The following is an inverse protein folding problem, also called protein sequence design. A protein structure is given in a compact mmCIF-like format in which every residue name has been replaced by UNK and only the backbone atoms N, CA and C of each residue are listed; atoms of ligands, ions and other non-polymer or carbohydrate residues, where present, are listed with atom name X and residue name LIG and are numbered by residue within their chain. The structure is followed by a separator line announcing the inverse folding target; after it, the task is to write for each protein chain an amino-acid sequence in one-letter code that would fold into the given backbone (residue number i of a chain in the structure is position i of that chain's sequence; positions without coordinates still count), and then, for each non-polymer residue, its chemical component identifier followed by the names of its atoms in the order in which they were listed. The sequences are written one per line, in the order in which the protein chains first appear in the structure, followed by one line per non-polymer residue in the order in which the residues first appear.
data_IF_143180874203
#
_entry.id   IF_143180874203
#
_cell.length_a   1.000
_cell.length_b   1.000
_cell.length_c   1.000
_cell.angle_alpha   90.00
_cell.angle_beta   90.00
_cell.angle_gamma   90.00
#
_symmetry.space_group_name_H-M   'P 1'
#
loop_
_entity.id
_entity.type
_entity.pdbx_description
1 polymer ?
#
# COMPACT_ATOMS: atom_id res chain seq x y z
N UNK A 1 33.15 -29.23 -49.37
CA UNK A 1 31.70 -28.22 -49.18
C UNK A 1 30.33 -28.70 -47.81
N UNK A 2 31.18 -29.83 -47.49
CA UNK A 2 30.33 -30.57 -46.14
C UNK A 2 30.84 -29.36 -44.98
N UNK A 3 31.81 -28.48 -44.80
CA UNK A 3 31.99 -28.24 -43.12
C UNK A 3 30.91 -26.86 -43.57
N UNK A 4 30.78 -26.09 -44.16
CA UNK A 4 29.97 -25.05 -44.17
C UNK A 4 28.23 -25.50 -44.17
N UNK A 5 28.02 -26.03 -44.62
CA UNK A 5 26.53 -27.08 -44.23
C UNK A 5 26.33 -27.84 -42.98
N UNK A 6 27.30 -27.97 -41.86
CA UNK A 6 27.16 -28.36 -41.02
C UNK A 6 27.11 -26.95 -39.69
N UNK A 7 28.27 -26.28 -40.56
CA UNK A 7 27.79 -24.81 -39.40
C UNK A 7 26.95 -23.92 -39.64
N UNK A 8 26.26 -23.62 -40.78
CA UNK A 8 24.94 -23.20 -41.06
C UNK A 8 23.73 -23.94 -40.12
N UNK A 9 23.45 -25.57 -40.05
CA UNK A 9 22.41 -25.93 -39.30
C UNK A 9 22.87 -25.60 -38.04
N UNK A 10 23.93 -25.44 -36.94
CA UNK A 10 24.09 -25.17 -35.92
C UNK A 10 23.76 -24.03 -36.04
N UNK A 11 24.02 -22.74 -36.79
CA UNK A 11 23.19 -21.47 -36.32
C UNK A 11 22.15 -21.26 -36.48
N UNK A 12 21.19 -21.97 -37.37
CA UNK A 12 19.63 -22.03 -37.72
C UNK A 12 19.20 -22.98 -36.27
N UNK A 13 19.71 -23.83 -35.85
CA UNK A 13 19.59 -24.41 -34.44
C UNK A 13 19.71 -23.64 -33.47
N UNK A 14 20.51 -22.52 -33.18
CA UNK A 14 20.66 -21.28 -32.22
C UNK A 14 19.49 -20.65 -32.54
N UNK A 15 19.27 -19.95 -33.52
CA UNK A 15 18.27 -19.18 -33.50
C UNK A 15 17.03 -19.21 -33.51
N UNK A 16 16.71 -20.68 -33.74
CA UNK A 16 15.22 -21.53 -33.53
C UNK A 16 15.10 -20.95 -32.10
N UNK A 17 16.42 -21.83 -31.27
CA UNK A 17 16.21 -21.95 -29.67
C UNK A 17 16.09 -19.94 -29.35
N UNK A 18 16.94 -19.47 -29.61
CA UNK A 18 16.30 -17.84 -29.24
C UNK A 18 15.06 -17.59 -29.68
N UNK A 19 14.41 -17.88 -30.90
CA UNK A 19 13.26 -17.69 -31.15
C UNK A 19 12.29 -18.48 -30.15
N UNK A 20 12.35 -19.62 -30.03
CA UNK A 20 11.85 -20.38 -28.51
C UNK A 20 11.79 -19.58 -27.53
N UNK A 21 12.78 -19.08 -26.82
CA UNK A 21 13.11 -18.59 -25.65
C UNK A 21 12.23 -17.02 -25.44
N UNK A 22 12.54 -16.71 -26.67
CA UNK A 22 12.16 -15.13 -27.06
C UNK A 22 10.19 -15.72 -26.66
N UNK A 23 9.65 -16.38 -27.45
CA UNK A 23 8.44 -16.63 -27.81
C UNK A 23 7.83 -17.24 -25.98
N UNK A 24 8.31 -18.40 -25.43
CA UNK A 24 8.16 -18.24 -24.31
C UNK A 24 8.49 -17.32 -22.84
N UNK A 25 9.08 -16.46 -23.35
CA UNK A 25 9.39 -14.93 -22.42
C UNK A 25 8.10 -14.14 -22.90
N UNK A 26 7.72 -14.20 -24.03
CA UNK A 26 6.63 -13.42 -24.52
C UNK A 26 5.31 -13.68 -23.40
N UNK A 27 4.92 -15.15 -24.09
CA UNK A 27 4.54 -15.87 -23.97
C UNK A 27 3.94 -15.32 -21.87
N UNK A 28 4.43 -15.48 -20.91
CA UNK A 28 4.75 -15.60 -19.51
C UNK A 28 4.69 -14.15 -19.67
N UNK A 29 5.12 -12.94 -20.09
CA UNK A 29 4.97 -12.15 -20.19
C UNK A 29 3.00 -11.61 -20.57
N UNK A 30 2.69 -12.47 -21.21
CA UNK A 30 1.34 -12.05 -21.49
C UNK A 30 0.61 -13.08 -20.58
N UNK A 31 0.59 -13.57 -19.68
CA UNK A 31 0.20 -14.21 -18.51
C UNK A 31 0.14 -13.38 -17.52
N UNK A 32 1.06 -12.75 -17.53
CA UNK A 32 1.16 -12.01 -15.99
C UNK A 32 0.51 -10.89 -16.14
N UNK A 33 0.36 -10.16 -17.09
CA UNK A 33 -1.04 -9.30 -17.68
C UNK A 33 -2.52 -9.56 -17.55
N UNK A 34 -2.28 -11.08 -17.92
CA UNK A 34 -4.02 -11.53 -17.91
C UNK A 34 -4.35 -11.35 -17.06
N UNK A 35 -3.36 -11.94 -16.18
CA UNK A 35 -3.98 -12.04 -14.60
C UNK A 35 -3.66 -11.00 -13.18
N UNK A 36 -2.89 -10.01 -14.09
CA UNK A 36 -2.97 -8.17 -13.61
C UNK A 36 -4.34 -7.85 -13.75
N UNK A 37 -4.64 -8.23 -15.35
CA UNK A 37 -6.38 -7.70 -15.63
C UNK A 37 -7.40 -8.19 -14.88
N UNK A 38 -7.36 -9.55 -14.85
CA UNK A 38 -8.25 -10.39 -13.57
C UNK A 38 -8.32 -10.30 -12.27
N UNK A 39 -7.45 -9.72 -11.84
CA UNK A 39 -7.31 -8.92 -10.28
C UNK A 39 -7.69 -7.67 -10.24
N UNK A 40 -7.19 -6.84 -11.22
CA UNK A 40 -7.82 -5.53 -11.44
C UNK A 40 -9.52 -5.25 -11.93
N UNK A 41 -10.24 -5.97 -12.39
CA UNK A 41 -11.24 -6.14 -12.70
C UNK A 41 -12.32 -6.54 -11.51
N UNK A 42 -11.52 -7.63 -10.75
CA UNK A 42 -12.10 -8.12 -9.39
C UNK A 42 -12.34 -7.22 -8.53
N UNK A 43 -11.10 -6.44 -8.40
CA UNK A 43 -10.74 -5.01 -7.66
C UNK A 43 -11.70 -3.95 -7.94
N UNK A 44 -11.89 -3.67 -9.21
CA UNK A 44 -13.11 -2.76 -9.58
C UNK A 44 -14.59 -3.07 -9.13
N UNK A 45 -14.81 -4.55 -9.40
CA UNK A 45 -16.15 -5.18 -9.15
C UNK A 45 -16.53 -5.15 -7.66
N UNK A 46 -15.40 -5.14 -6.78
CA UNK A 46 -15.63 -4.61 -5.54
C UNK A 46 -16.01 -3.28 -4.86
N UNK A 47 -15.00 -2.73 -5.41
CA UNK A 47 -15.15 -1.30 -5.59
C UNK A 47 -16.41 -0.74 -5.83
N UNK A 48 -17.47 -0.68 -7.08
CA UNK A 48 -18.63 -1.14 -7.37
C UNK A 48 -19.37 -1.62 -6.24
N UNK A 49 -19.42 -2.84 -6.23
CA UNK A 49 -20.18 -3.29 -4.60
C UNK A 49 -20.21 -2.67 -3.42
N UNK A 50 -18.97 -2.02 -2.90
CA UNK A 50 -19.16 -1.33 -1.85
C UNK A 50 -19.17 -0.14 -1.83
N UNK A 51 -19.24 0.86 -3.09
CA UNK A 51 -19.73 2.06 -3.56
C UNK A 51 -21.44 2.01 -3.59
N UNK A 52 -22.00 1.09 -4.50
CA UNK A 52 -23.52 1.15 -4.41
C UNK A 52 -23.71 0.66 -2.64
N UNK A 53 -23.32 -0.47 -2.15
CA UNK A 53 -23.82 -0.58 -0.83
C UNK A 53 -24.02 1.06 0.09
N UNK A 54 -22.38 1.68 0.06
CA UNK A 54 -22.59 2.33 0.64
C UNK A 54 -23.55 3.54 0.27
N UNK A 55 -23.64 4.19 -0.98
CA UNK A 55 -24.83 4.45 -1.43
C UNK A 55 -26.24 4.72 -1.35
N UNK A 56 -26.48 3.38 -1.57
CA UNK A 56 -27.33 2.65 -0.75
C UNK A 56 -28.14 2.81 0.20
N UNK A 57 -26.83 2.75 1.45
CA UNK A 57 -27.55 2.90 2.98
C UNK A 57 -27.02 4.22 3.13
N UNK A 58 -26.71 5.57 2.66
CA UNK A 58 -26.66 6.72 2.99
C UNK A 58 -27.91 7.52 2.23
N UNK A 59 -28.28 6.76 0.95
CA UNK A 59 -29.74 7.20 0.22
C UNK A 59 -30.56 6.93 1.28
N UNK A 60 -30.56 5.48 1.89
CA UNK A 60 -31.69 4.97 2.67
C UNK A 60 -32.11 5.81 3.92
N UNK A 61 -31.08 5.89 5.01
CA UNK A 61 -30.46 7.09 6.09
C UNK A 61 -31.27 8.39 5.31
N UNK A 62 -30.83 9.08 4.53
CA UNK A 62 -30.96 10.44 4.08
C UNK A 62 -32.82 10.45 3.93
N UNK A 63 -33.30 9.53 2.97
CA UNK A 63 -34.77 9.29 2.55
C UNK A 63 -35.34 9.25 3.70
N UNK A 64 -35.17 7.91 4.51
CA UNK A 64 -35.70 7.92 6.24
C UNK A 64 -36.16 9.27 6.94
N UNK A 65 -34.83 9.84 7.33
CA UNK A 65 -34.98 11.18 7.68
C UNK A 65 -36.10 12.36 7.75
N UNK A 66 -35.78 12.31 5.86
CA UNK A 66 -36.19 13.77 5.62
C UNK A 66 -38.16 13.13 6.18
N UNK A 67 -38.33 12.14 5.13
CA UNK A 67 -39.80 11.65 5.59
C UNK A 67 -39.73 11.33 7.00
N UNK A 68 -39.42 11.56 7.59
CA UNK A 68 -39.39 11.38 9.08
C UNK A 68 -40.08 9.91 9.43
N UNK A 69 -39.72 8.81 8.48
CA UNK A 69 -40.05 7.57 8.70
C UNK A 69 -39.49 7.20 10.58
N UNK A 70 -40.96 6.40 11.07
CA UNK A 70 -41.09 5.53 12.08
C UNK A 70 -39.98 4.42 11.62
N UNK A 71 -39.35 4.13 12.81
CA UNK A 71 -38.20 2.52 12.70
C UNK A 71 -39.34 1.38 12.10
N UNK A 72 -40.69 1.28 12.01
CA UNK A 72 -41.62 0.54 11.80
C UNK A 72 -41.86 0.98 10.14
N UNK A 73 -41.74 1.41 9.52
CA UNK A 73 -42.01 1.91 8.60
C UNK A 73 -40.50 1.98 7.71
N UNK A 74 -39.65 2.02 8.02
CA UNK A 74 -38.04 1.94 7.55
C UNK A 74 -37.87 0.48 7.27
N UNK A 75 -38.14 -0.67 8.72
CA UNK A 75 -38.12 -2.09 8.36
C UNK A 75 -39.39 -2.32 7.41
N UNK A 76 -40.47 -2.21 7.21
CA UNK A 76 -41.09 -2.10 5.95
C UNK A 76 -40.75 -2.15 4.79
N UNK A 77 -40.04 -1.06 4.59
CA UNK A 77 -39.51 -0.25 3.31
C UNK A 77 -37.98 -0.98 3.00
N UNK A 78 -37.47 -1.21 3.74
CA UNK A 78 -36.29 -1.98 3.94
C UNK A 78 -36.41 -3.57 3.14
N UNK A 79 -37.46 -4.47 3.73
CA UNK A 79 -37.59 -6.05 3.47
C UNK A 79 -38.45 -5.20 2.13
N UNK A 80 -39.29 -4.20 1.82
CA UNK A 80 -40.13 -4.31 0.73
C UNK A 80 -39.07 -3.37 -0.57
N UNK A 81 -37.50 -3.25 -0.05
CA UNK A 81 -37.08 -3.05 -1.21
C UNK A 81 -35.53 -4.44 -1.43
N UNK A 82 -35.27 -5.24 -1.01
CA UNK A 82 -34.77 -6.58 -1.24
C UNK A 82 -35.23 -7.03 -2.16
N UNK A 83 -34.51 -7.27 -3.21
CA UNK A 83 -34.49 -7.87 -4.55
C UNK A 83 -33.36 -9.43 -4.57
N UNK A 84 -33.94 -10.05 -5.49
CA UNK A 84 -33.01 -10.95 -5.88
C UNK A 84 -32.24 -12.12 -4.71
N UNK A 85 -31.37 -12.27 -4.41
CA UNK A 85 -30.20 -13.37 -3.54
C UNK A 85 -30.01 -12.33 -2.21
N UNK A 86 -30.70 -10.95 -2.30
CA UNK A 86 -30.85 -10.32 -0.65
C UNK A 86 -32.31 -10.69 -0.17
N UNK A 87 -33.34 -10.60 -1.06
CA UNK A 87 -34.67 -11.31 -0.42
C UNK A 87 -34.70 -12.66 0.17
N UNK A 88 -33.79 -13.67 -0.67
CA UNK A 88 -33.60 -14.58 0.13
C UNK A 88 -33.43 -15.46 1.39
N UNK A 89 -32.45 -14.11 1.71
CA UNK A 89 -32.68 -13.72 3.69
C UNK A 89 -32.92 -13.73 4.35
N UNK A 90 -34.85 -13.24 4.06
CA UNK A 90 -35.77 -13.29 4.57
C UNK A 90 -36.43 -14.81 5.07
N UNK A 91 -36.32 -15.43 3.82
CA UNK A 91 -37.00 -16.84 4.01
C UNK A 91 -36.14 -17.83 5.42
N UNK A 92 -35.28 -17.57 5.64
CA UNK A 92 -34.41 -17.73 7.20
C UNK A 92 -35.16 -17.16 8.30
N UNK A 93 -35.79 -15.85 8.58
CA UNK A 93 -35.86 -15.15 9.32
C UNK A 93 -38.10 -15.22 9.66
N UNK A 94 -37.68 -15.92 10.80
CA UNK A 94 -39.22 -15.83 11.50
C UNK A 94 -40.20 -14.71 10.74
N UNK A 95 -41.87 -14.86 10.57
CA UNK A 95 -42.14 -13.40 10.17
C UNK A 95 -42.23 -12.61 11.33
N UNK A 96 -42.82 -12.95 12.35
CA UNK A 96 -42.29 -12.42 13.71
C UNK A 96 -41.67 -11.02 14.27
N UNK A 97 -40.44 -12.10 13.45
CA UNK A 97 -38.76 -11.08 13.73
C UNK A 97 -38.80 -10.20 12.53
N UNK A 98 -39.61 -10.04 11.30
CA UNK A 98 -39.31 -9.26 10.18
C UNK A 98 -39.86 -7.90 10.27
N UNK A 99 -40.32 -7.73 11.24
CA UNK A 99 -40.58 -6.10 12.25
C UNK A 99 -39.42 -5.34 12.82
N UNK A 100 -38.67 -6.38 13.53
CA UNK A 100 -37.51 -6.41 13.81
C UNK A 100 -35.86 -5.72 13.23
N UNK A 101 -35.38 -5.02 12.89
CA UNK A 101 -34.41 -4.12 11.98
C UNK A 101 -33.16 -4.88 12.21
N UNK A 102 -32.78 -4.78 13.24
CA UNK A 102 -31.30 -5.65 13.48
C UNK A 102 -31.46 -6.99 13.45
N UNK A 103 -32.74 -8.04 13.56
CA UNK A 103 -32.66 -8.95 13.09
C UNK A 103 -32.87 -9.29 11.76
N UNK A 104 -33.01 -8.59 10.72
CA UNK A 104 -33.24 -8.17 9.37
C UNK A 104 -31.83 -7.82 8.94
N UNK A 105 -30.88 -6.79 9.92
CA UNK A 105 -29.58 -6.36 9.10
C UNK A 105 -28.32 -7.44 9.77
N UNK A 106 -28.43 -7.84 10.66
CA UNK A 106 -27.71 -8.92 11.43
C UNK A 106 -27.67 -10.25 10.23
N UNK A 107 -29.09 -10.55 9.78
CA UNK A 107 -29.11 -11.61 8.56
C UNK A 107 -28.29 -11.26 7.09
N UNK A 108 -28.61 -9.86 6.96
CA UNK A 108 -27.98 -9.44 5.42
C UNK A 108 -26.03 -9.28 5.94
N UNK A 109 -26.03 -9.23 6.78
CA UNK A 109 -24.58 -8.49 7.73
C UNK A 109 -23.88 -10.07 7.29
N UNK A 110 -24.78 -11.34 8.27
CA UNK A 110 -24.49 -12.51 8.00
C UNK A 110 -24.07 -13.29 6.54
N UNK A 111 -24.67 -13.32 5.97
CA UNK A 111 -24.93 -13.42 4.40
C UNK A 111 -23.96 -12.72 3.23
N UNK A 112 -23.91 -11.39 3.43
CA UNK A 112 -23.18 -10.59 2.54
C UNK A 112 -22.21 -9.70 3.51
N UNK A 113 -22.12 -9.23 4.47
CA UNK A 113 -21.00 -8.81 5.44
C UNK A 113 -19.96 -9.12 4.80
N UNK A 114 -19.13 -8.10 5.41
CA UNK A 114 -17.62 -7.56 4.39
C UNK A 114 -17.25 -8.55 5.07
N UNK A 115 -16.81 -9.57 5.99
CA UNK A 115 -16.23 -9.86 6.68
C UNK A 115 -15.10 -11.10 6.21
N UNK A 116 -15.80 -11.64 4.76
CA UNK A 116 -14.62 -12.22 3.86
C UNK A 116 -13.44 -11.06 3.33
N UNK A 117 -14.05 -9.78 2.82
CA UNK A 117 -13.39 -9.15 2.32
C UNK A 117 -12.32 -8.62 3.35
N UNK A 118 -12.84 -8.14 4.78
CA UNK A 118 -11.94 -7.99 5.71
C UNK A 118 -10.69 -9.73 5.55
N UNK A 119 -11.33 -9.77 5.89
CA UNK A 119 -10.10 -11.50 5.75
C UNK A 119 -8.99 -11.26 4.23
N UNK A 120 -9.74 -10.91 3.08
CA UNK A 120 -9.31 -10.83 2.21
C UNK A 120 -7.52 -9.58 2.14
N UNK A 121 -8.44 -8.37 2.59
CA UNK A 121 -7.63 -7.70 2.91
C UNK A 121 -6.16 -7.68 3.49
N UNK A 122 -6.93 -8.28 5.09
CA UNK A 122 -6.02 -8.73 6.01
C UNK A 122 -4.72 -9.86 5.63
N UNK A 123 -4.66 -10.63 4.34
CA UNK A 123 -4.29 -11.68 3.60
C UNK A 123 -3.15 -10.69 2.82
N UNK A 124 -4.03 -9.42 1.52
CA UNK A 124 -3.38 -8.84 1.06
C UNK A 124 -2.15 -8.10 1.28
N UNK A 125 -2.88 -7.23 2.92
CA UNK A 125 -1.68 -7.06 3.90
C UNK A 125 -0.20 -7.62 4.31
N UNK A 126 -0.22 -8.61 4.90
CA UNK A 126 0.38 -9.67 5.16
C UNK A 126 1.83 -10.28 4.12
N UNK A 127 0.69 -10.21 3.23
CA UNK A 127 2.00 -10.47 1.59
C UNK A 127 1.98 -9.40 1.08
N UNK A 128 1.84 -8.26 1.09
CA UNK A 128 2.08 -7.12 0.57
C UNK A 128 4.05 -6.74 0.32
N UNK A 129 4.29 -6.61 -0.79
CA UNK A 129 6.01 -6.58 -0.68
C UNK A 129 6.16 -5.39 -1.74
N UNK A 130 6.79 -4.70 -1.89
CA UNK A 130 7.53 -3.31 -2.60
C UNK A 130 7.56 -3.78 -3.80
N UNK A 131 6.61 -3.23 -4.83
CA UNK A 131 6.73 -3.71 -6.65
C UNK A 131 8.34 -3.12 -7.16
N UNK A 132 9.09 -3.89 -8.21
CA UNK A 132 10.09 -3.02 -8.51
C UNK A 132 10.05 -1.58 -9.16
N UNK A 133 10.43 -0.38 -8.85
CA UNK A 133 10.42 0.95 -9.41
C UNK A 133 9.17 1.46 -8.56
N UNK A 134 8.09 0.77 -7.90
CA UNK A 134 7.51 1.22 -6.80
C UNK A 134 7.68 2.42 -5.81
N UNK A 135 7.89 3.15 -5.41
CA UNK A 135 7.86 4.37 -4.85
C UNK A 135 7.54 4.14 -3.19
N UNK A 136 8.22 4.46 -1.95
CA UNK A 136 7.98 4.37 -0.93
C UNK A 136 6.24 4.93 -0.74
N UNK A 137 6.39 6.33 -1.39
CA UNK A 137 5.06 6.89 -0.79
C UNK A 137 3.70 6.07 -1.27
N UNK A 138 4.00 5.55 -2.94
CA UNK A 138 2.79 4.46 -3.45
C UNK A 138 2.74 3.17 -2.16
N UNK A 139 3.76 2.50 -1.92
CA UNK A 139 3.41 1.68 -1.35
C UNK A 139 2.78 2.05 0.45
N UNK A 140 2.87 2.64 0.50
CA UNK A 140 2.71 3.43 2.22
C UNK A 140 1.11 4.18 2.00
N UNK A 141 0.96 4.31 0.45
CA UNK A 141 -0.82 5.25 0.79
C UNK A 141 -1.30 3.80 0.05
N UNK A 142 -0.86 2.75 -0.15
CA UNK A 142 -1.93 1.56 -0.51
C UNK A 142 -1.77 0.47 1.08
N UNK A 143 -0.55 0.42 1.96
CA UNK A 143 -0.30 0.25 2.58
C UNK A 143 -2.01 0.64 3.90
N UNK A 144 -1.40 1.87 3.69
CA UNK A 144 -2.57 3.21 4.55
C UNK A 144 -4.20 2.42 4.22
N UNK A 145 -4.38 2.18 2.43
CA UNK A 145 -6.14 2.00 2.29
C UNK A 145 -6.14 0.72 2.23
N UNK A 146 -5.41 -0.34 2.62
CA UNK A 146 -5.28 -1.62 3.18
C UNK A 146 -5.96 -1.57 4.77
N UNK A 147 -4.96 -0.87 5.55
CA UNK A 147 -5.20 -0.64 7.13
C UNK A 147 -6.77 -0.50 7.38
N UNK A 148 -6.71 0.53 6.30
CA UNK A 148 -8.56 1.17 6.01
C UNK A 148 -9.49 0.18 5.97
N UNK A 149 -9.44 -0.65 5.40
CA UNK A 149 -10.18 -1.67 4.83
C UNK A 149 -10.52 -2.85 5.92
N UNK A 150 -8.99 -3.39 6.16
CA UNK A 150 -9.03 -4.30 7.31
C UNK A 150 -9.24 -4.40 8.73
N UNK A 151 -9.08 -3.10 9.01
CA UNK A 151 -9.20 -2.87 10.57
C UNK A 151 -10.15 -1.12 11.10
N UNK A 152 -11.18 -1.58 10.55
CA UNK A 152 -11.74 0.10 10.32
C UNK A 152 -12.58 0.32 11.50
N UNK A 153 -12.17 -0.54 12.41
CA UNK A 153 -13.07 -0.88 13.60
C UNK A 153 -11.60 -0.40 15.15
N UNK A 154 -10.71 -0.59 14.58
CA UNK A 154 -9.57 -0.39 15.46
C UNK A 154 -8.84 0.71 15.64
N UNK A 155 -9.08 1.23 16.81
CA UNK A 155 -8.29 2.59 17.34
C UNK A 155 -7.28 3.10 16.92
N UNK A 156 -7.28 4.29 16.55
CA UNK A 156 -6.84 4.70 15.39
C UNK A 156 -5.11 4.79 15.85
N UNK A 157 -4.47 4.96 16.98
CA UNK A 157 -3.24 4.91 16.93
C UNK A 157 -2.75 3.74 16.86
N UNK A 158 -3.39 2.45 17.54
CA UNK A 158 -3.09 1.26 17.12
C UNK A 158 -3.01 0.75 15.42
N UNK A 159 -3.82 1.37 15.40
CA UNK A 159 -4.15 0.79 13.32
C UNK A 159 -2.67 1.52 13.19
N UNK A 160 -2.89 3.05 13.52
CA UNK A 160 -1.19 4.09 12.52
C UNK A 160 0.31 2.83 13.35
N UNK A 161 0.37 2.71 13.90
CA UNK A 161 1.56 1.47 14.80
C UNK A 161 1.40 0.41 13.50
N UNK A 162 0.47 -0.58 13.34
CA UNK A 162 0.44 -1.14 12.73
C UNK A 162 0.62 -1.14 11.52
N UNK A 163 -0.08 0.20 10.97
CA UNK A 163 0.27 0.56 9.58
C UNK A 163 1.96 0.46 9.15
N UNK A 164 2.27 1.10 9.80
CA UNK A 164 3.98 1.35 10.09
C UNK A 164 4.38 -0.17 10.19
N UNK A 165 4.60 -0.89 11.17
CA UNK A 165 5.02 -2.42 11.01
C UNK A 165 4.95 -2.55 9.67
N UNK A 166 3.74 -3.06 9.04
CA UNK A 166 3.56 -3.35 7.62
C UNK A 166 4.53 -3.16 6.63
N UNK A 167 4.07 -1.22 6.79
CA UNK A 167 4.61 -0.57 5.85
C UNK A 167 6.44 -0.93 5.56
N UNK A 168 7.02 -1.26 7.31
CA UNK A 168 8.42 -1.36 6.92
C UNK A 168 8.45 -2.26 6.62
N UNK A 169 7.71 -3.96 7.00
CA UNK A 169 7.86 -5.19 7.09
C UNK A 169 8.23 -5.47 5.06
N UNK A 170 7.07 -4.61 4.21
CA UNK A 170 6.50 -4.66 2.96
C UNK A 170 8.39 -3.97 2.16
N UNK A 171 8.81 -3.28 2.52
CA UNK A 171 10.04 -2.36 2.24
C UNK A 171 10.89 -3.46 1.37
N UNK A 172 11.37 -3.39 0.55
CA UNK A 172 12.41 -4.49 -0.42
C UNK A 172 13.56 -4.43 -0.23
N UNK A 173 14.21 -3.11 -0.28
CA UNK A 173 15.72 -2.45 -0.11
C UNK A 173 15.77 -2.69 1.63
N UNK A 174 16.70 -3.92 1.60
CA UNK A 174 17.35 -4.79 3.10
C UNK A 174 17.75 -3.68 3.89
N UNK A 175 18.63 -2.30 3.20
CA UNK A 175 19.32 -1.19 4.42
C UNK A 175 18.34 -0.32 4.89
N UNK A 176 17.22 0.36 3.75
CA UNK A 176 16.19 0.94 4.04
C UNK A 176 15.59 0.33 5.11
N UNK A 177 15.04 -0.93 5.35
CA UNK A 177 13.59 -1.66 5.71
C UNK A 177 14.67 -1.88 7.20
N UNK A 178 15.69 -2.41 7.54
CA UNK A 178 16.42 -2.62 8.70
C UNK A 178 16.78 -1.53 9.53
N UNK A 179 17.14 -0.16 8.53
CA UNK A 179 17.38 0.99 9.08
C UNK A 179 15.82 1.97 9.89
N UNK A 180 15.13 1.63 8.67
CA UNK A 180 13.66 2.05 9.41
C UNK A 180 13.29 1.28 10.33
N UNK A 181 12.96 0.02 10.51
CA UNK A 181 13.09 -1.13 11.69
C UNK A 181 13.42 -0.17 13.00
N UNK A 182 14.61 0.13 13.06
CA UNK A 182 15.45 0.54 14.31
C UNK A 182 15.16 1.80 14.79
N UNK A 183 14.29 2.52 13.86
CA UNK A 183 13.89 3.67 14.17
C UNK A 183 12.26 3.68 15.31
N UNK A 184 11.73 2.49 15.38
CA UNK A 184 10.22 2.27 15.96
C UNK A 184 9.63 3.15 15.77
N UNK A 185 9.37 3.68 14.82
CA UNK A 185 8.12 4.54 14.19
C UNK A 185 7.10 4.36 14.79
N UNK A 186 5.53 5.35 15.53
CA UNK A 186 5.09 4.90 15.99
C UNK A 186 3.74 5.40 15.01
N UNK A 187 3.78 5.49 13.96
CA UNK A 187 3.14 5.96 13.10
C UNK A 187 3.58 5.78 11.67
N UNK A 188 2.66 5.65 11.14
CA UNK A 188 2.69 5.23 9.00
C UNK A 188 3.90 6.19 8.40
N UNK A 189 3.13 7.60 8.63
CA UNK A 189 3.88 8.59 8.14
C UNK A 189 5.41 9.10 8.94
N UNK A 190 5.55 9.00 9.99
CA UNK A 190 7.27 8.85 10.17
C UNK A 190 7.93 7.73 10.13
N UNK A 191 7.61 6.99 9.91
CA UNK A 191 8.30 5.72 9.05
C UNK A 191 8.64 5.29 7.73
N UNK A 192 7.17 6.59 6.81
CA UNK A 192 7.73 6.57 5.46
C UNK A 192 8.36 8.21 5.57
N UNK A 193 8.83 8.66 6.20
CA UNK A 193 9.00 9.94 6.00
C UNK A 193 10.97 9.66 6.64
N UNK A 194 11.46 9.34 7.62
CA UNK A 194 12.43 8.39 8.05
C UNK A 194 13.13 7.48 7.18
N UNK A 195 12.01 6.51 5.83
CA UNK A 195 12.63 6.03 5.26
C UNK A 195 13.19 6.76 4.12
N UNK A 196 12.20 7.65 3.39
CA UNK A 196 12.73 8.48 2.85
C UNK A 196 13.59 9.11 2.59
N UNK A 197 13.98 9.59 3.63
CA UNK A 197 15.35 10.62 4.19
C UNK A 197 16.63 9.33 4.26
N UNK A 198 16.60 8.33 4.41
CA UNK A 198 17.57 7.28 4.14
C UNK A 198 17.71 7.18 3.39
N UNK A 199 16.89 6.88 2.14
CA UNK A 199 17.25 6.46 0.78
C UNK A 199 17.93 7.60 0.34
N UNK A 200 17.60 8.94 0.25
CA UNK A 200 18.28 10.63 0.24
C UNK A 200 19.41 10.06 0.33
N UNK A 201 19.98 10.01 1.77
CA UNK A 201 21.13 9.81 2.28
C UNK A 201 22.19 8.99 2.06
N UNK A 202 21.66 7.68 1.96
CA UNK A 202 22.41 6.66 1.47
C UNK A 202 22.80 6.44 -0.02
N UNK A 203 21.77 7.26 -1.01
CA UNK A 203 22.08 7.26 -2.14
C UNK A 203 23.40 8.69 -2.15
N UNK A 204 23.34 9.90 -1.67
CA UNK A 204 24.44 10.57 -1.35
C UNK A 204 26.19 10.53 -1.08
N UNK A 205 25.92 9.09 0.20
CA UNK A 205 26.64 8.23 0.56
C UNK A 205 27.33 7.83 -0.03
N UNK A 206 26.82 6.83 -1.04
CA UNK A 206 27.31 5.69 -2.35
C UNK A 206 27.88 6.69 -3.56
N UNK A 207 27.37 8.08 -3.97
CA UNK A 207 27.90 8.65 -4.47
C UNK A 207 29.55 9.61 -4.20
N UNK A 208 29.39 9.64 -2.81
CA UNK A 208 30.83 10.32 -2.15
C UNK A 208 31.57 9.20 -2.02
N UNK A 209 31.50 8.32 -1.39
CA UNK A 209 32.11 6.83 -1.48
C UNK A 209 32.79 6.58 -2.70
N UNK A 210 31.92 6.12 -4.11
CA UNK A 210 32.12 6.33 -5.14
C UNK A 210 33.62 7.50 -5.83
N UNK A 211 33.24 8.71 -5.48
CA UNK A 211 34.59 9.36 -5.57
C UNK A 211 35.66 9.61 -4.52
N UNK A 212 35.67 9.07 -3.60
CA UNK A 212 36.88 8.38 -2.82
C UNK A 212 37.32 7.22 -3.13
N UNK A 213 36.39 6.35 -3.31
CA UNK A 213 37.33 4.98 -3.93
C UNK A 213 38.07 4.76 -5.01
N UNK A 214 37.77 6.29 -6.01
CA UNK A 214 39.16 6.67 -6.84
C UNK A 214 39.95 6.81 -6.33
N UNK A 215 40.18 7.15 -5.25
CA UNK A 215 41.21 8.30 -4.19
C UNK A 215 42.64 7.17 -3.63
N UNK A 216 41.33 5.99 -2.95
CA UNK A 216 41.99 5.65 -1.83
C UNK A 216 41.43 3.98 -1.77
N UNK A 217 42.34 3.02 -2.19
CA UNK A 217 42.33 1.28 -1.83
C UNK A 217 43.32 1.59 -0.16
N UNK A 218 42.16 1.75 0.99
CA UNK A 218 42.70 0.44 2.15
C UNK A 218 42.21 0.91 3.13
N UNK A 219 41.80 -0.26 3.49
CA UNK A 219 41.59 -0.70 5.04
C UNK A 219 40.54 0.07 5.96
N UNK A 220 39.30 -0.95 6.30
CA UNK A 220 38.52 -1.80 7.66
C UNK A 220 37.19 -0.60 8.27
N UNK A 221 36.77 -1.12 8.03
CA UNK A 221 35.09 -1.03 9.01
C UNK A 221 35.00 -1.14 9.99
N UNK A 222 34.78 0.03 10.73
CA UNK A 222 34.02 -0.11 12.28
C UNK A 222 33.38 1.23 12.56
N UNK A 223 33.27 2.86 12.14
CA UNK A 223 32.87 3.77 12.62
C UNK A 223 31.96 4.49 12.00
N UNK A 224 30.99 4.07 11.42
CA UNK A 224 30.08 5.15 10.58
C UNK A 224 28.90 5.35 11.12
N UNK A 225 28.37 4.51 12.45
CA UNK A 225 26.84 4.99 13.36
C UNK A 225 27.25 6.27 13.92
N UNK A 226 27.74 6.23 14.49
CA UNK A 226 28.61 7.28 15.72
C UNK A 226 28.72 8.97 14.86
N UNK A 227 29.53 8.83 13.55
CA UNK A 227 29.76 9.68 12.74
C UNK A 227 28.25 10.39 12.59
N UNK A 228 27.28 9.50 12.24
CA UNK A 228 25.99 10.10 11.03
C UNK A 228 25.73 10.98 12.27
N UNK A 229 24.86 10.90 13.96
CA UNK A 229 24.65 11.50 14.16
C UNK A 229 25.61 12.89 14.56
N UNK A 230 27.12 12.77 14.41
CA UNK A 230 27.78 13.98 14.45
C UNK A 230 27.85 14.88 13.34
N UNK A 231 27.54 14.20 12.15
CA UNK A 231 26.96 15.49 10.89
C UNK A 231 25.94 15.76 11.30
N UNK A 232 25.02 14.96 11.51
CA UNK A 232 23.36 15.56 11.98
C UNK A 232 23.51 16.81 12.84
N UNK A 233 24.52 17.31 13.68
CA UNK A 233 24.49 18.00 14.71
C UNK A 233 25.16 19.04 14.08
N UNK A 234 26.39 18.64 13.21
CA UNK A 234 27.42 19.49 12.78
C UNK A 234 26.45 20.28 11.97
N UNK A 235 25.69 19.54 10.99
CA UNK A 235 24.69 20.39 10.02
C UNK A 235 23.70 21.23 10.68
N UNK A 236 22.84 20.66 11.51
CA UNK A 236 22.30 21.64 12.57
C UNK A 236 22.97 22.76 13.20
N UNK A 237 23.85 22.95 13.25
CA UNK A 237 24.69 23.91 14.12
C UNK A 237 24.98 25.07 12.88
N UNK A 238 25.71 24.30 12.21
CA UNK A 238 25.74 25.57 10.63
C UNK A 238 24.71 25.91 10.08
N UNK A 239 23.68 25.34 10.01
CA UNK A 239 22.70 25.72 9.91
C UNK A 239 21.79 26.86 10.70
N UNK A 240 21.89 26.80 11.92
CA UNK A 240 21.69 27.99 13.25
C UNK A 240 22.52 28.70 12.27
N UNK A 241 23.99 29.06 12.86
CA UNK A 241 24.61 30.03 12.62
C UNK A 241 24.67 30.89 11.43
N UNK A 242 24.37 30.25 10.68
CA UNK A 242 23.91 30.67 8.53
C UNK A 242 22.90 31.39 8.98
N UNK A 243 21.97 31.02 9.66
CA UNK A 243 20.54 31.66 9.83
C UNK A 243 20.52 33.00 10.58
N UNK A 244 21.26 32.67 11.76
CA UNK A 244 21.39 33.65 13.01
C UNK A 244 22.48 35.31 12.05
N UNK A 245 23.49 34.56 11.74
CA UNK A 245 24.26 35.70 11.03
C UNK A 245 23.41 36.43 10.05
N UNK A 246 22.64 35.83 8.91
CA UNK A 246 21.59 36.34 8.16
C UNK A 246 20.48 37.34 9.06
N UNK A 247 20.01 37.38 10.39
CA UNK A 247 19.52 37.71 10.93
C UNK A 247 19.80 38.97 11.48
N UNK A 248 21.10 39.10 11.54
CA UNK A 248 21.75 40.16 12.23
C UNK A 248 22.55 41.42 11.49
N UNK A 249 22.16 40.84 10.11
CA UNK A 249 22.45 41.93 8.60
C UNK A 249 21.47 42.50 8.46
N UNK A 250 20.40 42.01 8.78
CA UNK A 250 18.72 42.91 7.82
C UNK A 250 18.30 43.72 8.93
N UNK A 251 18.87 44.04 10.29
CA UNK A 251 18.37 45.19 11.02
C UNK A 251 19.60 46.39 11.51
N UNK A 252 20.45 46.29 10.38
CA UNK A 252 21.43 47.39 10.57
C UNK A 252 21.38 48.25 9.11
N UNK A 253 20.03 47.95 8.55
CA UNK A 253 19.97 48.62 6.85
C UNK A 253 18.81 49.61 7.54
N UNK A 254 18.32 49.40 8.68
CA UNK A 254 16.59 50.12 8.57
C UNK A 254 17.59 50.99 9.79
N UNK A 255 18.29 52.68 9.91
CA UNK A 255 17.89 53.61 10.62
C UNK A 255 18.57 54.55 9.86
#
# INVERSE_FOLDING_TARGET
MTWTRAMDEKFEMLLAMMKEMKAGQEEMRSGQERLKQEIRSGEEEIKDLIQAHVKSQTQFNVISSTNGWTDLIKVSQLVASLRGSAAEVLQGIPPERLTDQVTIENALESRFGDSHLIQFYRTELKTRRQKPGESLKVLAADVERLMSLAYAECPLDVRESLAAQYFVDAIRDGDTQHSTRLMDAKDLKSALVYSMKYEVARTMSKTCSHVRSMEIEDNRVENEVINFNLYLTGWKNYLTVVLLERGTLLDETRT
#
